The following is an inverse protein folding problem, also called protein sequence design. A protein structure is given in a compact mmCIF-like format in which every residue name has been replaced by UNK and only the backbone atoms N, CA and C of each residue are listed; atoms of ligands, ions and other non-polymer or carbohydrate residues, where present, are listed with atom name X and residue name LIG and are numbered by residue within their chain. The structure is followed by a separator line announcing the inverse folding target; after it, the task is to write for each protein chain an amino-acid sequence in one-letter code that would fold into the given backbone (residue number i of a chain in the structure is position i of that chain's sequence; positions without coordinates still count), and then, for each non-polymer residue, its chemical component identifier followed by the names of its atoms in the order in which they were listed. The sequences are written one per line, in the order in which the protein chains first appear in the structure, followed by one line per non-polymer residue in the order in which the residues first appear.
data_IF_902838568211
#
_entry.id   IF_902838568211
#
_cell.length_a   1.000
_cell.length_b   1.000
_cell.length_c   1.000
_cell.angle_alpha   90.00
_cell.angle_beta   90.00
_cell.angle_gamma   90.00
#
_symmetry.space_group_name_H-M   'P 1'
#
loop_
_entity.id
_entity.type
_entity.pdbx_description
1 polymer ?
#
# COMPACT_ATOMS: atom_id res chain seq x y z
N UNK A 1 15.83 -63.84 10.93
CA UNK A 1 15.48 -63.97 9.36
C UNK A 1 14.39 -62.92 9.02
N UNK A 2 14.89 -62.09 8.66
CA UNK A 2 13.72 -61.06 8.60
C UNK A 2 12.89 -60.61 7.37
N UNK A 3 11.71 -60.27 7.43
CA UNK A 3 11.13 -60.44 6.10
C UNK A 3 11.33 -58.86 5.25
N UNK A 4 11.36 -58.71 4.17
CA UNK A 4 11.40 -57.17 3.15
C UNK A 4 9.98 -57.13 3.40
N UNK A 5 9.72 -55.84 3.77
CA UNK A 5 8.62 -54.88 3.61
C UNK A 5 8.48 -53.74 2.17
N UNK A 6 7.05 -54.10 1.59
CA UNK A 6 6.91 -54.01 0.05
C UNK A 6 6.11 -52.63 0.76
N UNK A 7 6.21 -51.53 0.54
CA UNK A 7 5.45 -50.46 0.07
C UNK A 7 4.47 -50.76 -1.04
N UNK A 8 2.75 -50.78 -0.42
CA UNK A 8 1.90 -50.09 -1.56
C UNK A 8 1.87 -48.80 -1.79
N UNK A 9 1.62 -48.82 -3.39
CA UNK A 9 1.16 -47.70 -4.09
C UNK A 9 0.05 -46.72 -3.41
N UNK A 10 -0.34 -45.96 -2.92
CA UNK A 10 -1.79 -44.99 -2.74
C UNK A 10 -1.62 -44.44 -4.25
N UNK A 11 -2.12 -44.74 -5.08
CA UNK A 11 -3.01 -43.99 -6.50
C UNK A 11 -3.71 -43.72 -6.21
N UNK A 12 -3.88 -42.11 -6.29
CA UNK A 12 -5.18 -41.41 -6.08
C UNK A 12 -5.42 -40.54 -7.25
N UNK A 13 -6.23 -41.15 -7.97
CA UNK A 13 -6.48 -40.38 -9.33
C UNK A 13 -7.87 -39.17 -8.83
N UNK A 14 -7.46 -37.93 -9.11
CA UNK A 14 -8.06 -37.26 -9.01
C UNK A 14 -8.56 -36.40 -10.14
N UNK A 15 -9.82 -36.81 -10.89
CA UNK A 15 -10.07 -36.11 -12.13
C UNK A 15 -9.95 -35.16 -12.03
N UNK A 16 -9.24 -33.58 -12.88
CA UNK A 16 -9.79 -32.60 -13.19
C UNK A 16 -10.60 -32.73 -14.40
N UNK A 17 -11.76 -31.97 -13.55
CA UNK A 17 -12.83 -31.24 -14.68
C UNK A 17 -13.56 -30.51 -14.60
N UNK A 18 -12.95 -29.12 -14.70
CA UNK A 18 -13.55 -27.90 -14.46
C UNK A 18 -13.01 -26.74 -15.93
N UNK A 19 -13.57 -27.25 -16.59
CA UNK A 19 -14.19 -25.89 -17.98
C UNK A 19 -14.91 -25.40 -17.48
N UNK A 20 -14.48 -24.31 -17.64
CA UNK A 20 -14.92 -22.37 -17.31
C UNK A 20 -14.17 -22.02 -18.54
N UNK A 21 -15.21 -21.59 -19.69
CA UNK A 21 -15.43 -21.14 -20.88
C UNK A 21 -16.32 -20.01 -20.57
N UNK A 22 -15.07 -18.90 -19.96
CA UNK A 22 -15.91 -17.12 -20.25
C UNK A 22 -15.46 -16.80 -21.37
N UNK A 23 -15.89 -16.56 -22.31
CA UNK A 23 -16.18 -15.83 -23.61
C UNK A 23 -16.48 -14.50 -23.36
N UNK A 24 -15.66 -13.56 -22.52
CA UNK A 24 -16.15 -11.75 -22.66
C UNK A 24 -15.12 -10.99 -23.14
N UNK A 25 -14.99 -10.95 -24.99
CA UNK A 25 -14.41 -10.22 -25.53
C UNK A 25 -15.58 -8.52 -25.18
N UNK A 26 -14.65 -7.55 -24.44
CA UNK A 26 -14.93 -6.48 -24.54
C UNK A 26 -13.28 -5.72 -24.86
N UNK A 27 -13.40 -4.75 -25.78
CA UNK A 27 -12.33 -4.38 -26.07
C UNK A 27 -11.71 -3.52 -25.36
N UNK A 28 -10.51 -3.89 -24.33
CA UNK A 28 -9.74 -3.15 -23.44
C UNK A 28 -8.67 -2.48 -24.46
N UNK A 29 -9.06 -1.44 -24.57
CA UNK A 29 -7.95 -0.27 -25.62
C UNK A 29 -6.84 -0.09 -24.19
N UNK A 30 -5.96 -1.40 -24.35
CA UNK A 30 -4.43 -1.07 -22.96
C UNK A 30 -3.61 0.32 -23.71
N UNK A 31 -3.70 1.57 -23.49
CA UNK A 31 -3.02 2.41 -23.63
C UNK A 31 -1.28 2.19 -22.51
N UNK A 32 -0.58 1.72 -22.52
CA UNK A 32 0.32 1.81 -21.83
C UNK A 32 0.55 3.22 -21.38
N UNK A 33 0.31 4.23 -20.85
CA UNK A 33 0.87 5.57 -20.73
C UNK A 33 1.09 5.26 -19.30
N UNK A 34 2.48 5.63 -18.69
CA UNK A 34 3.17 5.94 -17.63
C UNK A 34 2.39 6.90 -17.15
N UNK A 35 1.15 6.79 -16.40
CA UNK A 35 0.38 7.43 -15.55
C UNK A 35 0.77 6.98 -14.03
N UNK A 36 1.33 8.05 -13.26
CA UNK A 36 0.89 8.18 -11.89
C UNK A 36 -0.34 8.63 -11.91
N UNK A 37 -1.51 7.82 -11.46
CA UNK A 37 -2.69 8.13 -11.22
C UNK A 37 -3.39 8.56 -10.16
N UNK A 38 -2.81 10.09 -10.05
CA UNK A 38 -3.48 10.85 -9.22
C UNK A 38 -5.00 11.10 -9.90
N UNK A 39 -5.79 11.03 -8.54
CA UNK A 39 -7.44 11.62 -9.08
C UNK A 39 -7.00 12.60 -9.65
N UNK A 40 -7.54 13.66 -10.73
CA UNK A 40 -8.19 14.51 -11.22
C UNK A 40 -8.52 15.27 -10.54
N UNK A 41 -7.76 16.68 -10.03
CA UNK A 41 -8.24 17.82 -9.48
C UNK A 41 -9.36 18.51 -10.22
N UNK A 42 -10.99 18.69 -10.02
CA UNK A 42 -11.42 19.63 -10.69
C UNK A 42 -12.74 19.14 -11.91
N UNK A 43 -13.18 17.94 -11.30
CA UNK A 43 -14.17 17.20 -12.98
C UNK A 43 -15.54 18.66 -12.70
N UNK A 44 -15.87 19.06 -13.87
CA UNK A 44 -16.58 20.09 -14.05
C UNK A 44 -18.16 19.14 -13.44
N UNK A 45 -18.97 19.81 -13.08
CA UNK A 45 -20.60 19.36 -12.66
C UNK A 45 -21.28 19.02 -14.21
N UNK A 46 -21.70 17.52 -14.58
CA UNK A 46 -22.95 17.23 -15.31
C UNK A 46 -23.02 16.12 -14.74
N UNK A 47 -24.78 15.95 -14.40
CA UNK A 47 -25.21 15.27 -13.30
C UNK A 47 -25.43 13.75 -13.23
N UNK A 48 -25.11 13.06 -12.62
CA UNK A 48 -24.55 11.97 -11.89
C UNK A 48 -22.96 11.06 -12.90
N UNK A 49 -21.67 11.95 -12.42
CA UNK A 49 -20.84 11.34 -13.33
C UNK A 49 -19.98 10.44 -12.25
N UNK A 50 -20.59 8.88 -12.96
CA UNK A 50 -19.99 7.71 -12.67
C UNK A 50 -18.58 7.26 -13.02
N UNK A 51 -17.55 7.07 -12.55
CA UNK A 51 -16.26 6.92 -12.83
C UNK A 51 -15.51 5.38 -12.72
N UNK A 52 -15.14 4.38 -12.84
CA UNK A 52 -14.33 3.64 -12.88
C UNK A 52 -13.10 3.27 -13.53
N UNK A 53 -12.07 3.36 -12.71
CA UNK A 53 -10.91 3.47 -13.32
C UNK A 53 -10.11 1.86 -12.83
N UNK A 54 -9.12 1.39 -13.72
CA UNK A 54 -8.58 -0.11 -13.12
C UNK A 54 -6.97 -0.03 -14.19
N UNK A 55 -6.04 0.33 -13.31
CA UNK A 55 -4.71 -0.29 -13.26
C UNK A 55 -3.59 -1.24 -12.99
N UNK A 56 -3.64 -2.29 -14.41
CA UNK A 56 -2.80 -3.37 -13.53
C UNK A 56 -1.48 -2.96 -14.54
N UNK A 57 -0.50 -3.11 -13.47
CA UNK A 57 0.81 -2.83 -13.93
C UNK A 57 2.21 -3.92 -13.74
N UNK A 58 3.24 -4.16 -14.75
CA UNK A 58 3.65 -5.19 -14.53
C UNK A 58 5.25 -4.36 -14.05
N UNK A 59 6.05 -4.71 -13.88
CA UNK A 59 7.13 -3.94 -13.76
C UNK A 59 8.41 -4.99 -13.35
N UNK A 60 9.65 -4.73 -14.08
CA UNK A 60 11.07 -5.01 -13.57
C UNK A 60 12.18 -4.12 -13.14
N UNK A 61 12.58 -4.54 -12.06
CA UNK A 61 13.55 -2.95 -11.41
C UNK A 61 14.64 -3.84 -11.14
N UNK A 62 15.75 -3.40 -11.62
CA UNK A 62 16.90 -3.69 -11.87
C UNK A 62 17.90 -2.33 -10.81
N UNK A 63 18.88 -2.62 -10.25
CA UNK A 63 19.38 -1.78 -9.28
C UNK A 63 20.81 -2.02 -9.40
N UNK A 64 21.41 -0.81 -9.39
CA UNK A 64 23.17 -1.18 -9.83
C UNK A 64 23.90 -1.58 -9.03
N UNK A 65 23.21 -1.78 -7.66
CA UNK A 65 24.09 -1.88 -6.33
C UNK A 65 23.87 -3.42 -6.10
N UNK A 66 24.99 -4.37 -5.71
CA UNK A 66 25.03 -5.38 -5.42
C UNK A 66 24.53 -5.67 -4.32
N UNK A 67 23.86 -6.67 -3.64
CA UNK A 67 23.70 -6.63 -2.34
C UNK A 67 23.91 -7.95 -2.02
N UNK A 68 23.86 -8.45 -0.85
CA UNK A 68 24.40 -10.32 -0.88
C UNK A 68 23.54 -11.10 -1.68
N UNK A 69 23.42 -12.59 -2.16
CA UNK A 69 22.69 -12.97 -2.80
C UNK A 69 21.54 -13.75 -2.70
N UNK A 70 21.39 -13.39 -0.92
CA UNK A 70 20.17 -14.28 -0.53
C UNK A 70 19.85 -13.17 0.36
N UNK A 71 18.48 -12.95 0.31
CA UNK A 71 17.41 -12.93 -0.91
C UNK A 71 18.13 -11.94 -1.88
N UNK A 72 18.11 -12.40 -3.63
CA UNK A 72 18.44 -12.29 -4.64
C UNK A 72 17.94 -10.18 -4.82
N UNK A 73 18.25 -9.38 -4.00
CA UNK A 73 16.97 -8.26 -4.02
C UNK A 73 17.90 -7.28 -4.78
N UNK A 74 18.80 -7.83 -5.95
CA UNK A 74 19.56 -6.57 -7.05
C UNK A 74 18.24 -6.62 -8.46
N UNK A 75 17.55 -7.83 -8.25
CA UNK A 75 16.63 -8.14 -9.56
C UNK A 75 15.26 -7.91 -8.87
N UNK A 76 13.91 -7.19 -9.39
CA UNK A 76 12.39 -7.46 -8.65
C UNK A 76 11.40 -7.28 -9.71
N UNK A 77 10.96 -8.19 -9.94
CA UNK A 77 9.49 -8.26 -10.57
C UNK A 77 8.35 -8.10 -9.71
N UNK A 78 7.64 -6.77 -10.13
CA UNK A 78 6.49 -6.56 -9.19
C UNK A 78 5.03 -6.59 -10.27
N UNK A 79 3.97 -7.02 -9.70
CA UNK A 79 2.51 -7.10 -10.63
C UNK A 79 2.08 -6.33 -9.29
N UNK A 80 0.82 -5.48 -9.92
CA UNK A 80 0.25 -4.57 -9.18
C UNK A 80 -1.05 -4.32 -9.89
N UNK A 81 -2.18 -4.81 -8.89
CA UNK A 81 -3.54 -4.09 -9.88
C UNK A 81 -4.15 -3.38 -8.74
N UNK A 82 -4.62 -2.33 -9.00
CA UNK A 82 -5.01 -0.46 -8.72
C UNK A 82 -6.83 -0.77 -9.07
N UNK A 83 -7.35 -0.37 -8.42
CA UNK A 83 -9.21 -0.46 -8.83
C UNK A 83 -9.95 1.23 -8.05
N UNK A 84 -10.03 2.37 -8.65
CA UNK A 84 -10.46 3.18 -8.40
C UNK A 84 -12.16 3.54 -8.47
N UNK A 85 -13.03 3.64 -7.83
CA UNK A 85 -14.57 4.36 -8.22
C UNK A 85 -14.52 5.81 -7.70
N UNK A 86 -14.99 6.70 -8.62
CA UNK A 86 -15.70 7.59 -7.81
C UNK A 86 -17.23 7.87 -8.59
N UNK A 87 -17.68 7.82 -7.51
CA UNK A 87 -19.11 7.81 -7.81
C UNK A 87 -20.23 9.52 -6.97
N UNK A 88 -20.50 10.42 -8.56
CA UNK A 88 -20.96 11.55 -7.67
C UNK A 88 -23.20 11.29 -7.97
N UNK A 89 -23.32 11.61 -6.74
CA UNK A 89 -25.36 11.56 -6.54
C UNK A 89 -25.64 13.09 -5.88
N UNK A 90 -26.87 13.34 -6.20
CA UNK A 90 -27.33 14.74 -6.19
C UNK A 90 -27.05 15.10 -4.64
N UNK A 91 -26.99 14.17 -3.72
CA UNK A 91 -26.82 14.40 -1.92
C UNK A 91 -25.01 13.93 -1.81
N UNK A 92 -24.81 13.27 -2.60
CA UNK A 92 -23.54 12.43 -1.97
C UNK A 92 -22.46 12.68 -3.07
N UNK A 93 -20.87 12.57 -2.60
CA UNK A 93 -20.05 12.19 -3.67
C UNK A 93 -19.11 10.99 -2.49
N UNK A 94 -18.96 9.86 -3.84
CA UNK A 94 -18.07 8.67 -3.00
C UNK A 94 -16.90 8.59 -3.69
N UNK A 95 -16.14 8.10 -2.80
CA UNK A 95 -14.84 7.31 -3.53
C UNK A 95 -14.17 6.69 -2.95
N UNK A 96 -13.77 5.51 -3.94
CA UNK A 96 -12.61 4.30 -3.46
C UNK A 96 -11.73 3.70 -4.05
N UNK A 97 -10.90 3.93 -3.63
CA UNK A 97 -9.19 4.01 -4.58
C UNK A 97 -8.35 2.62 -3.36
N UNK A 98 -8.36 1.28 -3.99
CA UNK A 98 -8.11 0.21 -4.17
C UNK A 98 -6.80 -0.34 -4.82
N UNK A 99 -5.75 -0.36 -3.90
CA UNK A 99 -4.94 -1.38 -5.09
C UNK A 99 -3.98 -2.92 -4.26
N UNK A 100 -3.57 -4.04 -4.76
CA UNK A 100 -3.18 -4.67 -4.29
C UNK A 100 -1.69 -5.31 -5.39
N UNK A 101 -0.99 -5.55 -4.68
CA UNK A 101 0.61 -6.13 -5.50
C UNK A 101 1.51 -7.23 -4.80
N UNK A 102 2.04 -7.95 -5.67
CA UNK A 102 3.33 -8.98 -5.31
C UNK A 102 4.38 -9.11 -6.16
N UNK A 103 5.22 -9.05 -5.19
CA UNK A 103 6.35 -9.46 -5.46
C UNK A 103 7.12 -10.75 -5.79
N UNK A 104 7.02 -11.19 -7.13
CA UNK A 104 7.62 -12.57 -7.96
C UNK A 104 8.41 -13.10 -7.02
N UNK A 105 10.03 -12.42 -6.51
CA UNK A 105 10.90 -12.83 -6.60
C UNK A 105 10.98 -13.56 -5.13
N UNK A 106 10.11 -12.60 -4.54
CA UNK A 106 9.84 -12.13 -2.38
C UNK A 106 8.46 -13.25 -2.24
N UNK A 107 7.98 -13.55 -3.01
CA UNK A 107 6.27 -13.99 -2.40
C UNK A 107 6.22 -12.67 -1.41
N UNK A 108 6.27 -11.10 -1.40
CA UNK A 108 5.62 -10.39 -0.80
C UNK A 108 4.43 -9.96 -1.26
N UNK A 109 3.30 -10.37 -0.86
CA UNK A 109 1.70 -9.42 -1.51
C UNK A 109 1.48 -8.60 -0.34
N UNK A 110 0.88 -7.41 -0.97
CA UNK A 110 0.25 -6.56 -0.37
C UNK A 110 -1.32 -6.07 -0.58
N UNK A 111 -1.59 -5.41 0.11
CA UNK A 111 -3.16 -4.72 -0.22
C UNK A 111 -3.28 -3.10 0.44
N UNK A 112 -3.86 -2.20 -0.11
CA UNK A 112 -3.36 -0.95 -0.37
C UNK A 112 -4.96 -0.43 -0.05
N UNK A 113 -5.51 0.54 0.31
CA UNK A 113 -6.44 1.17 0.59
C UNK A 113 -6.06 2.51 0.34
N UNK A 114 -5.99 3.43 -0.22
CA UNK A 114 -5.53 4.70 -0.73
C UNK A 114 -6.60 5.72 -0.57
N UNK A 115 -7.27 5.74 -0.89
CA UNK A 115 -9.05 6.36 -0.70
C UNK A 115 -10.31 5.76 -0.19
N UNK A 116 -11.24 5.94 0.38
CA UNK A 116 -12.22 5.19 0.46
C UNK A 116 -13.16 6.61 1.65
N UNK A 117 -14.06 7.28 0.97
CA UNK A 117 -14.34 8.39 1.46
C UNK A 117 -15.80 8.31 1.11
N UNK A 118 -16.67 9.27 1.77
CA UNK A 118 -17.84 9.83 1.31
C UNK A 118 -18.20 11.11 1.77
N UNK A 119 -18.94 12.08 0.94
CA UNK A 119 -19.18 13.67 1.37
C UNK A 119 -20.49 13.89 1.05
N UNK A 120 -21.50 14.70 1.99
CA UNK A 120 -22.51 15.25 1.31
C UNK A 120 -22.31 16.41 0.56
N UNK A 121 -23.12 16.39 -0.17
CA UNK A 121 -23.40 17.65 -1.26
C UNK A 121 -23.55 18.82 -0.76
N UNK A 122 -22.39 19.80 -0.69
CA UNK A 122 -22.45 21.06 -0.28
C UNK A 122 -21.76 22.22 -0.95
N UNK A 123 -23.02 23.26 -1.34
CA UNK A 123 -22.16 24.62 -2.32
C UNK A 123 -20.75 25.29 -1.71
N UNK A 124 -21.01 25.54 -0.30
CA UNK A 124 -19.99 25.75 0.03
C UNK A 124 -18.94 25.74 0.92
N UNK A 125 -19.45 24.13 1.35
CA UNK A 125 -17.88 23.62 2.32
C UNK A 125 -18.43 22.39 2.00
N UNK A 126 -17.17 21.62 2.14
CA UNK A 126 -17.36 19.88 2.19
C UNK A 126 -17.09 19.43 3.53
N UNK A 127 -17.51 18.39 3.61
CA UNK A 127 -17.16 17.47 4.56
C UNK A 127 -16.75 16.38 4.13
N UNK A 128 -15.86 15.83 4.59
CA UNK A 128 -15.39 14.50 4.15
C UNK A 128 -15.52 13.34 5.64
N UNK A 129 -16.16 12.56 5.32
CA UNK A 129 -15.97 10.93 6.52
C UNK A 129 -15.39 9.38 5.74
N UNK A 130 -13.89 9.45 6.37
CA UNK A 130 -13.54 8.18 5.95
C UNK A 130 -12.08 8.79 5.33
N UNK A 131 -11.44 7.70 5.05
CA UNK A 131 -9.85 7.71 4.43
C UNK A 131 -9.72 8.82 3.23
N UNK A 132 -9.39 9.94 3.25
CA UNK A 132 -9.15 11.06 2.35
C UNK A 132 -7.73 11.77 2.04
N UNK A 133 -7.30 11.47 0.52
CA UNK A 133 -6.24 12.42 0.31
C UNK A 133 -6.69 13.48 0.40
N UNK A 134 -5.78 14.57 1.07
CA UNK A 134 -5.77 15.78 1.05
C UNK A 134 -4.40 16.66 0.79
N UNK A 135 -4.28 17.58 0.53
CA UNK A 135 -2.90 18.18 0.01
C UNK A 135 -2.42 19.18 1.33
N UNK A 136 -2.37 18.37 2.50
CA UNK A 136 -2.11 19.47 3.68
C UNK A 136 -0.57 20.41 2.91
N UNK A 137 0.24 19.85 2.32
CA UNK A 137 1.47 20.55 2.49
C UNK A 137 1.90 20.47 1.24
N UNK A 138 2.18 21.32 -0.17
CA UNK A 138 3.14 21.09 -1.11
C UNK A 138 4.48 20.41 -0.81
N UNK A 139 5.11 21.10 0.38
CA UNK A 139 6.32 20.37 0.40
C UNK A 139 6.17 18.78 0.90
N UNK A 140 5.42 18.62 2.05
CA UNK A 140 5.20 17.36 2.36
C UNK A 140 4.89 16.52 0.99
N UNK A 141 4.37 16.53 -0.46
CA UNK A 141 3.92 16.14 -1.47
C UNK A 141 4.73 16.00 -2.12
N UNK A 142 5.67 17.00 -2.40
CA UNK A 142 6.84 16.83 -3.42
C UNK A 142 8.14 15.99 -2.98
N UNK A 143 8.50 16.06 -1.72
CA UNK A 143 9.62 15.86 -1.16
C UNK A 143 9.53 14.17 -0.27
N UNK A 144 7.88 13.59 -0.18
CA UNK A 144 7.33 12.19 0.27
C UNK A 144 8.21 12.81 1.49
N UNK A 145 7.83 13.43 2.66
CA UNK A 145 8.54 13.50 3.75
C UNK A 145 7.42 12.97 4.48
N UNK A 146 6.46 12.52 4.60
CA UNK A 146 5.60 11.71 5.71
C UNK A 146 4.87 12.52 6.71
N UNK A 147 5.33 13.74 7.10
CA UNK A 147 4.82 14.55 8.04
C UNK A 147 3.40 14.76 8.17
N UNK A 148 2.51 15.23 6.89
CA UNK A 148 1.18 14.83 7.52
C UNK A 148 0.20 13.94 6.76
N UNK A 149 0.81 13.15 6.10
CA UNK A 149 -0.05 12.46 4.99
C UNK A 149 1.04 10.49 5.47
N UNK A 150 0.29 9.33 5.63
CA UNK A 150 1.11 8.50 5.86
C UNK A 150 1.31 8.21 4.23
N UNK A 151 2.51 7.22 3.73
CA UNK A 151 2.75 6.68 2.59
C UNK A 151 2.75 5.27 2.67
N UNK A 152 2.77 4.55 1.59
CA UNK A 152 2.80 2.93 1.27
C UNK A 152 4.14 2.94 0.42
N UNK A 153 5.20 2.44 1.01
CA UNK A 153 6.53 2.16 1.24
C UNK A 153 7.07 0.69 1.05
N UNK A 154 6.39 -0.10 0.38
CA UNK A 154 7.49 -1.38 -0.24
C UNK A 154 8.57 -0.97 -1.10
N UNK A 155 8.41 -0.22 -1.77
CA UNK A 155 9.05 0.22 -2.50
C UNK A 155 10.01 1.84 -2.01
N UNK A 156 10.67 2.04 -1.35
CA UNK A 156 11.15 3.51 -1.16
C UNK A 156 11.19 4.54 -1.72
N UNK A 157 11.80 4.03 -3.18
CA UNK A 157 12.04 4.87 -4.32
C UNK A 157 10.37 5.74 -4.84
N UNK A 158 9.31 4.91 -4.49
CA UNK A 158 7.78 5.31 -4.80
C UNK A 158 7.20 5.10 -3.96
N UNK A 159 7.21 5.62 -2.67
CA UNK A 159 6.49 6.02 -1.96
C UNK A 159 4.66 6.04 -2.32
N UNK A 160 4.12 5.23 -1.99
CA UNK A 160 2.80 5.73 -2.54
C UNK A 160 1.37 6.50 -1.90
N UNK A 161 1.33 7.28 -1.63
CA UNK A 161 0.47 8.14 -0.55
C UNK A 161 -0.86 7.66 -0.51
N UNK A 162 -1.02 7.40 1.32
CA UNK A 162 -2.22 7.31 1.82
C UNK A 162 -3.12 8.45 2.69
N UNK A 163 -4.42 7.92 2.16
CA UNK A 163 -5.46 8.99 2.88
C UNK A 163 -5.35 8.91 4.75
N UNK A 164 -5.62 10.20 4.99
CA UNK A 164 -5.79 10.24 6.50
C UNK A 164 -7.40 9.74 6.36
N UNK A 165 -7.26 8.93 7.65
CA UNK A 165 -8.95 8.15 8.28
C UNK A 165 -9.71 9.13 9.10
N UNK A 166 -11.04 9.52 8.99
CA UNK A 166 -11.35 10.58 10.29
C UNK A 166 -12.72 11.29 9.23
N UNK A 167 -12.64 12.90 9.94
CA UNK A 167 -13.61 13.68 9.76
C UNK A 167 -12.62 15.04 9.14
N UNK A 168 -12.97 15.07 8.12
CA UNK A 168 -12.37 16.64 7.49
C UNK A 168 -13.42 17.68 7.05
N UNK A 169 -13.17 19.11 7.78
CA UNK A 169 -14.04 20.05 7.28
C UNK A 169 -12.77 20.77 6.12
N UNK A 170 -13.43 21.20 5.00
CA UNK A 170 -12.80 21.91 4.19
C UNK A 170 -13.60 22.92 3.19
N UNK A 171 -13.40 24.12 3.56
CA UNK A 171 -14.25 25.40 2.86
C UNK A 171 -12.92 25.67 1.94
N UNK A 172 -13.30 26.43 0.67
CA UNK A 172 -12.36 26.89 -0.55
C UNK A 172 -13.33 27.75 -0.95
N UNK A 173 -12.67 28.77 -0.56
CA UNK A 173 -13.37 30.03 -1.37
C UNK A 173 -12.19 31.32 -1.99
N UNK A 174 -12.71 32.13 -2.40
CA UNK A 174 -11.49 32.60 -3.74
C UNK A 174 -10.39 33.15 -3.08
N UNK A 175 -10.42 33.61 -1.86
CA UNK A 175 -9.31 34.76 -1.23
C UNK A 175 -9.14 33.84 -0.25
N UNK A 176 -9.36 32.53 0.27
CA UNK A 176 -9.03 32.11 2.00
C UNK A 176 -9.74 30.36 1.32
N UNK A 177 -8.72 29.60 2.46
CA UNK A 177 -8.97 28.36 2.14
C UNK A 177 -8.29 27.57 3.65
N UNK A 178 -9.39 26.75 3.90
CA UNK A 178 -9.21 25.99 5.35
C UNK A 178 -9.94 24.93 5.30
N UNK A 179 -9.11 23.83 6.09
CA UNK A 179 -8.95 22.19 5.90
C UNK A 179 -8.99 22.11 7.64
N UNK A 180 -9.93 21.76 8.11
CA UNK A 180 -9.37 21.05 9.54
C UNK A 180 -10.29 19.51 9.36
N UNK A 181 -9.04 18.77 10.45
CA UNK A 181 -9.39 17.28 10.56
C UNK A 181 -9.59 16.80 11.68
N UNK A 182 -10.57 15.41 12.25
CA UNK A 182 -9.85 14.91 12.97
C UNK A 182 -10.11 13.25 13.24
N UNK A 183 -9.19 12.66 13.50
CA UNK A 183 -8.81 11.06 13.12
C UNK A 183 -8.95 11.00 14.70
N UNK A 184 -10.37 9.35 14.62
CA UNK A 184 -10.15 8.73 15.82
C UNK A 184 -9.59 7.64 15.56
N UNK A 185 -8.77 7.39 14.18
CA UNK A 185 -8.50 5.93 13.63
C UNK A 185 -7.02 6.59 12.82
N UNK A 186 -5.92 6.04 13.52
CA UNK A 186 -4.78 7.08 12.59
C UNK A 186 -4.07 5.44 12.24
N UNK A 187 -4.16 5.58 10.70
CA UNK A 187 -3.47 4.25 10.27
C UNK A 187 -2.07 4.59 9.41
N UNK A 188 -0.70 4.28 10.25
CA UNK A 188 0.67 4.71 9.70
C UNK A 188 0.74 4.50 8.46
N UNK A 189 2.13 5.07 8.09
CA UNK A 189 3.32 4.74 7.06
C UNK A 189 2.95 3.01 7.01
N UNK A 190 2.87 2.31 6.13
CA UNK A 190 3.47 0.87 6.14
C UNK A 190 4.47 0.93 4.91
N UNK A 191 5.70 0.33 5.80
CA UNK A 191 6.69 -0.40 4.68
C UNK A 191 6.71 -1.48 4.45
N UNK A 192 8.23 -2.85 3.97
CA UNK A 192 8.05 -3.52 3.84
C UNK A 192 8.20 -4.66 5.55
N UNK A 193 7.94 -5.75 5.76
CA UNK A 193 7.89 -6.03 6.74
C UNK A 193 9.43 -6.66 7.14
N UNK A 194 9.77 -6.54 8.84
CA UNK A 194 10.15 -6.82 8.98
C UNK A 194 10.54 -8.05 10.30
N UNK A 195 11.02 -9.30 10.65
CA UNK A 195 11.08 -10.09 11.01
C UNK A 195 12.27 -10.46 11.95
N UNK A 196 12.15 -11.31 12.94
CA UNK A 196 13.50 -11.84 13.90
C UNK A 196 13.31 -13.56 13.49
N UNK A 197 14.42 -13.89 13.00
CA UNK A 197 15.12 -14.76 12.88
C UNK A 197 16.48 -15.37 13.32
N UNK A 198 16.89 -16.29 14.14
CA UNK A 198 17.29 -16.50 14.65
C UNK A 198 18.42 -15.51 15.97
N UNK A 199 17.57 -14.32 16.38
CA UNK A 199 18.29 -13.57 17.31
C UNK A 199 18.49 -12.21 16.17
N UNK A 200 18.16 -12.40 14.62
CA UNK A 200 18.62 -11.30 13.98
C UNK A 200 17.49 -10.86 13.66
N UNK A 201 17.55 -9.56 12.79
CA UNK A 201 16.42 -8.62 12.12
C UNK A 201 16.41 -9.22 10.84
N UNK A 202 15.75 -9.64 10.22
CA UNK A 202 15.67 -9.82 8.50
C UNK A 202 14.47 -9.10 7.72
N UNK A 203 14.83 -8.78 6.68
CA UNK A 203 13.50 -8.19 5.97
C UNK A 203 14.01 -8.97 4.38
N UNK A 204 12.61 -9.17 3.74
CA UNK A 204 12.74 -9.03 2.18
C UNK A 204 12.35 -8.14 1.19
N UNK A 205 13.09 -6.72 1.96
CA UNK A 205 13.14 -5.70 1.12
C UNK A 205 14.81 -4.97 1.05
N UNK A 206 15.17 -4.76 0.16
CA UNK A 206 16.26 -3.48 -0.49
C UNK A 206 16.82 -2.75 0.61
N UNK A 207 15.56 -2.22 1.35
CA UNK A 207 15.71 -0.47 1.60
C UNK A 207 16.04 -1.10 3.28
N UNK A 208 15.87 -2.28 3.27
CA UNK A 208 16.26 -2.71 4.90
C UNK A 208 17.72 -2.81 5.31
N UNK A 209 18.38 -2.15 6.05
CA UNK A 209 19.78 -2.40 6.57
C UNK A 209 19.74 -3.32 7.94
N UNK A 210 20.51 -4.75 7.55
CA UNK A 210 20.49 -5.45 9.27
C UNK A 210 21.34 -4.77 9.85
N UNK A 211 21.31 -4.33 11.19
CA UNK A 211 21.81 -4.34 12.50
C UNK A 211 23.07 -5.34 12.57
N UNK A 212 24.22 -4.62 12.89
CA UNK A 212 25.72 -5.32 13.39
C UNK A 212 24.96 -6.40 14.06
N UNK A 213 25.49 -7.81 14.17
CA UNK A 213 24.48 -9.07 14.59
C UNK A 213 26.67 -9.07 15.52
N UNK A 214 27.27 -8.95 15.28
CA UNK A 214 28.88 -8.92 15.81
C UNK A 214 29.23 -7.92 16.29
N UNK A 215 30.18 -7.60 17.41
CA UNK A 215 30.89 -6.98 17.85
C UNK A 215 32.01 -7.08 18.25
N UNK A 216 33.37 -7.08 17.75
CA UNK A 216 35.05 -7.29 18.49
C UNK A 216 34.60 -6.67 19.69
N UNK A 217 34.82 -7.47 20.86
CA UNK A 217 35.51 -7.01 22.45
C UNK A 217 36.51 -7.85 22.68
N UNK A 218 37.95 -7.04 22.51
CA UNK A 218 39.31 -7.77 22.79
C UNK A 218 39.85 -8.74 21.83
N UNK A 219 39.61 -8.71 20.67
CA UNK A 219 39.69 -9.81 19.64
C UNK A 219 39.04 -11.34 19.57
N UNK A 220 37.56 -10.94 20.83
CA UNK A 220 36.89 -11.79 20.69
C UNK A 220 35.53 -11.11 20.04
N UNK A 221 34.57 -12.04 18.99
CA UNK A 221 33.42 -12.13 18.74
C UNK A 221 32.16 -11.97 19.43
N UNK A 222 31.80 -11.04 20.00
CA UNK A 222 30.20 -11.10 20.71
C UNK A 222 29.04 -11.03 19.79
N UNK A 223 28.10 -12.08 19.93
CA UNK A 223 27.40 -11.66 19.29
C UNK A 223 26.29 -10.99 20.04
N UNK A 224 25.47 -10.03 18.94
CA UNK A 224 24.58 -9.42 19.61
C UNK A 224 22.88 -9.95 18.81
N UNK A 225 22.11 -10.27 19.89
CA UNK A 225 20.84 -10.76 19.68
C UNK A 225 19.78 -9.35 19.78
N UNK A 226 18.74 -9.47 18.89
CA UNK A 226 17.98 -8.50 18.73
C UNK A 226 16.63 -9.14 18.59
N UNK A 227 15.62 -8.34 19.33
CA UNK A 227 14.70 -9.07 19.86
C UNK A 227 13.34 -7.77 19.25
N UNK A 228 12.05 -8.27 18.08
CA UNK A 228 11.40 -7.28 18.01
C UNK A 228 9.67 -7.05 18.78
N UNK A 229 10.00 -6.03 19.45
CA UNK A 229 8.40 -5.59 20.39
C UNK A 229 8.01 -5.02 19.58
N UNK A 230 7.06 -5.71 18.38
CA UNK A 230 5.91 -5.26 17.97
C UNK A 230 4.52 -4.53 18.58
N UNK A 231 4.12 -3.51 18.54
CA UNK A 231 3.15 -3.29 19.65
C UNK A 231 1.83 -3.40 18.75
N UNK A 232 1.00 -3.38 19.80
CA UNK A 232 -0.25 -4.14 19.54
C UNK A 232 -1.25 -2.95 18.22
N UNK A 233 -1.50 -3.76 17.04
CA UNK A 233 -2.09 -3.00 15.95
C UNK A 233 -2.67 -1.88 16.52
N UNK A 234 -4.15 -2.43 17.13
CA UNK A 234 -5.31 -2.11 17.97
C UNK A 234 -4.74 -0.35 18.86
N UNK A 235 -3.54 -0.13 19.36
CA UNK A 235 -3.09 0.75 20.15
C UNK A 235 -2.18 1.62 19.20
N UNK A 236 -1.94 1.14 17.97
CA UNK A 236 -1.44 1.96 17.68
C UNK A 236 -2.23 2.59 16.27
N UNK A 237 -3.64 2.26 16.17
CA UNK A 237 -4.48 2.21 15.17
C UNK A 237 -5.49 3.57 15.74
N UNK A 238 -5.64 3.24 17.42
CA UNK A 238 -6.41 3.69 18.21
C UNK A 238 -6.14 5.44 18.35
N UNK A 239 -5.00 5.72 18.22
CA UNK A 239 -4.20 7.00 18.60
C UNK A 239 -5.15 7.68 17.49
N UNK A 240 -5.69 9.07 18.49
CA UNK A 240 -6.55 9.96 17.88
C UNK A 240 -5.54 11.20 17.76
N UNK A 241 -5.94 11.88 16.46
CA UNK A 241 -5.28 12.90 16.13
C UNK A 241 -6.17 14.18 15.30
N UNK A 242 -5.75 15.28 15.33
CA UNK A 242 -6.38 16.51 15.03
C UNK A 242 -5.18 17.39 14.14
N UNK A 243 -6.02 18.57 13.43
CA UNK A 243 -5.30 19.13 12.33
C UNK A 243 -5.93 20.47 12.20
N UNK A 244 -5.08 21.48 11.55
CA UNK A 244 -6.13 22.67 10.84
C UNK A 244 -5.00 23.06 9.89
N UNK A 245 -5.53 23.54 9.22
CA UNK A 245 -5.01 24.24 7.68
C UNK A 245 -5.69 25.88 7.48
N UNK A 246 -4.64 26.53 7.25
CA UNK A 246 -5.72 28.14 7.16
C UNK A 246 -4.24 29.33 5.91
#
# INVERSE_FOLDING_TARGET
MKKPYTPKPLGVQIRSLLTLTILLMTALSVHAQEATSTLPAGATSNNNKRQIYGNLRLEGMQYMTTLPESPNLTYSQFLSAQVSYIGETNWFENAIDFGAGTFFSRSQSHIAVHELYSSPRTANYRVYVGRKLNGWSAMDREWNMGVWQPYFEIDALRPEPQGLSGLFFDVNRDNYQFLAFASPLFIPTMGPGIREENGALVSDSRWYRSPVTEQDFIGRPIPITYSLSVPETTKLASQQSYGVMG
#
